data_IF_480419942499
#
_entry.id   IF_480419942499
#
_cell.length_a   1.000
_cell.length_b   1.000
_cell.length_c   1.000
_cell.angle_alpha   90.00
_cell.angle_beta   90.00
_cell.angle_gamma   90.00
#
_symmetry.space_group_name_H-M   'P 1'
#
loop_
_entity.id
_entity.type
_entity.pdbx_description
1 polymer ?
#
# COMPACT_ATOMS: atom_id res chain seq x y z
N UNK A 1 18.76 6.59 4.01
CA UNK A 1 18.46 5.68 2.67
C UNK A 1 17.18 5.34 3.04
N UNK A 2 16.04 5.58 2.95
CA UNK A 2 14.63 5.18 3.27
C UNK A 2 14.35 3.36 2.60
N UNK A 3 14.72 2.58 3.74
CA UNK A 3 14.78 1.15 3.26
C UNK A 3 13.11 1.10 3.47
N UNK A 4 13.01 1.27 1.21
CA UNK A 4 11.55 0.81 1.46
C UNK A 4 10.91 -0.59 1.66
N UNK A 5 10.15 -0.51 2.22
CA UNK A 5 9.37 -2.54 2.59
C UNK A 5 8.38 -2.45 2.33
N UNK A 6 8.15 -3.71 0.86
CA UNK A 6 7.30 -4.19 0.18
C UNK A 6 6.25 -4.16 0.70
N UNK A 7 6.19 -4.72 1.86
CA UNK A 7 5.41 -5.36 2.78
C UNK A 7 4.93 -4.19 3.72
N UNK A 8 4.90 -2.62 3.52
CA UNK A 8 4.22 -1.50 4.20
C UNK A 8 3.46 -0.73 3.55
N UNK A 9 1.97 -0.46 4.00
CA UNK A 9 1.30 0.26 3.98
C UNK A 9 0.89 1.30 4.74
N UNK A 10 0.45 2.76 4.26
CA UNK A 10 0.59 4.27 4.67
C UNK A 10 -0.98 4.40 5.13
N UNK A 11 -1.42 4.88 5.98
CA UNK A 11 -2.89 5.38 5.76
C UNK A 11 -2.67 6.59 6.59
N UNK A 12 -3.97 7.64 6.38
CA UNK A 12 -4.21 8.99 6.44
C UNK A 12 -5.09 9.28 6.95
N UNK A 13 -5.68 10.31 7.48
CA UNK A 13 -6.80 10.52 8.15
C UNK A 13 -7.42 9.95 9.31
N UNK A 14 -6.62 9.06 10.18
CA UNK A 14 -7.06 8.38 11.10
C UNK A 14 -7.15 9.52 12.22
N UNK A 15 -8.01 9.43 13.22
CA UNK A 15 -7.90 10.38 14.65
C UNK A 15 -6.78 9.90 15.09
N UNK A 16 -6.12 11.28 15.82
CA UNK A 16 -4.86 11.22 16.59
C UNK A 16 -5.52 10.58 17.90
N UNK A 17 -5.01 9.59 18.41
CA UNK A 17 -5.25 8.53 19.83
C UNK A 17 -6.31 7.47 19.92
N UNK A 18 -6.36 7.27 18.36
CA UNK A 18 -6.70 5.45 17.95
C UNK A 18 -5.53 4.52 18.65
N UNK A 19 -5.87 3.45 19.51
CA UNK A 19 -4.88 2.79 19.85
C UNK A 19 -4.41 1.60 18.88
N UNK A 20 -2.96 1.33 19.24
CA UNK A 20 -1.95 0.65 18.15
C UNK A 20 -2.76 -0.54 17.43
N UNK A 21 -3.68 -1.41 18.73
CA UNK A 21 -4.77 -2.47 18.71
C UNK A 21 -5.89 -2.15 18.18
N UNK A 22 -6.69 -0.68 18.21
CA UNK A 22 -7.60 -0.68 17.26
C UNK A 22 -7.42 -0.49 15.80
N UNK A 23 -6.67 0.50 15.06
CA UNK A 23 -6.29 -0.05 14.07
C UNK A 23 -6.04 -1.24 13.12
N UNK A 24 -5.71 -2.41 13.98
CA UNK A 24 -5.30 -3.26 13.23
C UNK A 24 -6.37 -4.23 13.39
N UNK A 25 -7.42 -4.12 14.39
CA UNK A 25 -8.74 -4.29 14.24
C UNK A 25 -9.71 -3.92 13.30
N UNK A 26 -9.58 -2.49 13.28
CA UNK A 26 -10.05 -1.96 11.63
C UNK A 26 -9.47 -2.39 10.30
N UNK A 27 -8.09 -3.18 10.02
CA UNK A 27 -7.80 -2.75 9.11
C UNK A 27 -8.28 -4.51 8.94
N UNK A 28 -8.20 -5.55 10.02
CA UNK A 28 -8.52 -6.77 10.01
C UNK A 28 -10.06 -6.42 9.27
N UNK A 29 -11.02 -5.73 10.28
CA UNK A 29 -12.73 -5.44 9.97
C UNK A 29 -12.59 -5.32 8.87
N UNK A 30 -12.42 -4.69 7.88
CA UNK A 30 -12.57 -3.67 6.69
C UNK A 30 -11.63 -4.39 5.42
N UNK A 31 -10.84 -5.02 5.35
CA UNK A 31 -10.17 -5.45 4.57
C UNK A 31 -9.74 -7.07 4.39
N UNK A 32 -9.70 -7.57 5.16
CA UNK A 32 -9.47 -9.30 5.68
C UNK A 32 -10.98 -9.78 5.34
N UNK A 33 -11.22 -10.86 4.22
CA UNK A 33 -12.39 -11.71 4.16
C UNK A 33 -12.74 -12.68 5.34
N UNK A 34 -13.73 -12.76 6.06
CA UNK A 34 -13.82 -13.91 6.99
C UNK A 34 -13.28 -15.35 6.82
N UNK A 35 -12.13 -15.99 7.48
CA UNK A 35 -11.59 -16.96 7.71
C UNK A 35 -10.10 -16.64 6.60
N UNK A 36 -9.64 -15.31 6.69
CA UNK A 36 -8.00 -14.99 6.29
C UNK A 36 -7.64 -14.44 7.42
N UNK A 37 -8.72 -13.99 8.55
CA UNK A 37 -7.78 -13.12 9.93
C UNK A 37 -7.24 -13.46 10.50
N UNK A 38 -6.81 -14.79 11.40
CA UNK A 38 -5.96 -16.02 12.08
C UNK A 38 -4.72 -15.81 10.86
N UNK A 39 -4.69 -15.45 9.60
CA UNK A 39 -3.47 -15.63 9.18
C UNK A 39 -2.75 -14.03 8.84
N UNK A 40 -3.56 -13.21 9.44
CA UNK A 40 -3.25 -11.38 8.91
C UNK A 40 -2.36 -11.24 10.35
N UNK A 41 -1.38 -10.59 9.81
CA UNK A 41 -0.50 -10.36 11.55
C UNK A 41 0.48 -9.11 10.93
N UNK A 42 0.29 -7.97 11.56
CA UNK A 42 1.12 -7.21 11.65
C UNK A 42 2.71 -7.34 12.13
N UNK A 43 3.62 -6.89 11.58
CA UNK A 43 4.99 -6.67 12.30
C UNK A 43 5.63 -5.79 12.92
N UNK A 44 5.00 -4.33 12.44
CA UNK A 44 5.27 -3.41 13.20
C UNK A 44 3.82 -2.06 12.59
N UNK A 45 3.53 -1.36 13.77
CA UNK A 45 2.53 0.06 13.50
C UNK A 45 3.31 1.11 14.28
N UNK A 46 3.42 2.38 13.03
CA UNK A 46 4.33 3.30 13.96
C UNK A 46 3.48 4.34 13.77
N UNK A 47 3.71 5.85 14.19
CA UNK A 47 3.19 6.86 13.13
C UNK A 47 4.09 7.81 13.40
N UNK A 48 3.90 8.50 11.98
CA UNK A 48 5.06 9.39 11.26
C UNK A 48 4.10 10.80 11.31
N UNK A 49 4.96 11.98 11.55
CA UNK A 49 6.21 11.58 12.03
C UNK A 49 5.89 11.22 13.66
N UNK A 50 6.79 10.64 14.00
CA UNK A 50 6.88 10.32 15.69
C UNK A 50 6.28 11.29 16.84
N UNK A 51 7.29 12.34 16.50
CA UNK A 51 5.78 13.53 17.88
C UNK A 51 4.97 13.80 16.91
N UNK A 52 3.70 14.21 17.66
CA UNK A 52 2.13 14.88 17.39
C UNK A 52 2.61 16.26 16.89
N UNK A 53 2.18 16.63 16.11
CA UNK A 53 2.10 18.01 15.52
C UNK A 53 1.28 18.49 16.25
N UNK A 54 1.15 20.10 16.71
CA UNK A 54 0.18 20.79 17.11
C UNK A 54 -1.26 20.36 16.59
N UNK A 55 -2.49 20.85 17.23
CA UNK A 55 -3.86 20.55 17.30
C UNK A 55 -4.40 21.08 16.07
N UNK A 56 -3.73 22.13 15.48
CA UNK A 56 -4.39 22.99 14.23
C UNK A 56 -3.59 22.03 13.06
N UNK A 57 -2.82 21.26 12.73
CA UNK A 57 -2.34 20.21 11.65
C UNK A 57 -3.19 18.98 11.41
N UNK A 58 -3.60 18.67 10.29
CA UNK A 58 -3.85 17.01 9.96
C UNK A 58 -3.37 16.18 10.96
N UNK A 59 -4.32 14.96 11.15
CA UNK A 59 -3.58 14.10 11.45
C UNK A 59 -2.80 12.96 11.25
N UNK A 60 -1.62 12.58 12.41
CA UNK A 60 -0.45 11.85 11.47
C UNK A 60 -1.13 10.77 10.55
N UNK A 61 0.11 10.63 9.48
CA UNK A 61 0.25 8.76 9.04
C UNK A 61 0.68 7.92 10.29
N UNK A 62 -0.06 6.78 9.74
CA UNK A 62 0.58 5.57 10.22
C UNK A 62 0.98 4.72 9.20
N UNK A 63 2.37 4.24 9.58
CA UNK A 63 2.87 3.26 8.38
C UNK A 63 2.73 1.80 9.62
N UNK A 64 2.04 0.87 8.44
CA UNK A 64 1.43 -0.61 8.89
C UNK A 64 2.45 -1.52 8.19
N UNK A 65 3.56 -1.96 8.76
CA UNK A 65 4.03 -3.16 8.45
C UNK A 65 3.47 -4.23 8.42
N UNK A 66 3.18 -5.42 7.26
CA UNK A 66 2.60 -6.09 7.68
C UNK A 66 3.68 -7.74 7.55
N UNK A 67 3.17 -8.74 8.01
CA UNK A 67 4.49 -10.01 8.18
C UNK A 67 4.04 -10.38 6.88
N UNK A 68 3.29 -10.54 5.96
CA UNK A 68 3.49 -11.21 4.69
C UNK A 68 2.98 -9.92 3.35
N UNK A 69 3.64 -9.76 2.61
CA UNK A 69 3.27 -8.97 1.45
C UNK A 69 2.19 -9.11 0.58
N UNK A 70 1.79 -10.15 0.76
CA UNK A 70 0.66 -10.67 -0.31
C UNK A 70 -0.61 -9.97 0.08
N UNK A 71 -1.00 -9.47 2.13
CA UNK A 71 -1.74 -9.11 2.18
C UNK A 71 -2.11 -7.41 2.09
N UNK A 72 -0.65 -6.80 1.86
CA UNK A 72 -0.58 -5.44 1.49
C UNK A 72 -1.27 -5.36 -0.08
N UNK A 73 -0.92 -6.25 -0.86
CA UNK A 73 -1.58 -6.22 -1.78
C UNK A 73 -3.10 -6.05 -2.14
N UNK A 74 -3.49 -6.97 -1.35
CA UNK A 74 -4.95 -7.24 -1.22
C UNK A 74 -5.67 -6.18 -0.27
N UNK A 75 -5.15 -5.84 0.81
CA UNK A 75 -6.00 -4.35 1.28
C UNK A 75 -5.77 -3.22 0.16
N UNK A 76 -4.66 -2.67 -0.39
CA UNK A 76 -4.54 -1.97 -1.57
C UNK A 76 -5.26 -2.32 -2.80
N UNK A 77 -5.71 -3.35 -3.03
CA UNK A 77 -6.55 -3.68 -4.13
C UNK A 77 -7.63 -3.36 -3.51
N UNK A 78 -8.29 -3.43 -2.18
CA UNK A 78 -9.65 -3.62 -1.72
C UNK A 78 -10.07 -1.83 -1.56
N UNK A 79 -8.92 -1.47 -0.68
CA UNK A 79 -8.66 0.02 -0.85
C UNK A 79 -9.20 1.04 -2.08
N UNK A 80 -8.23 0.75 -3.18
CA UNK A 80 -8.61 1.00 -4.49
C UNK A 80 -10.27 0.89 -5.06
N UNK A 81 -10.65 -0.48 -4.58
CA UNK A 81 -11.99 -0.76 -5.20
C UNK A 81 -13.35 0.41 -4.66
N UNK A 82 -12.90 0.66 -2.73
CA UNK A 82 -13.52 1.36 -2.51
C UNK A 82 -13.23 2.95 -2.01
N UNK A 83 -13.72 3.56 -2.72
CA UNK A 83 -13.17 5.08 -3.04
C UNK A 83 -13.17 5.87 -1.72
N UNK A 84 -14.28 5.68 -0.81
CA UNK A 84 -14.82 6.17 0.33
C UNK A 84 -14.61 4.95 1.94
N UNK A 85 -13.45 4.75 1.73
CA UNK A 85 -13.05 3.90 3.22
C UNK A 85 -13.65 5.03 4.49
N UNK A 86 -14.26 5.22 5.52
CA UNK A 86 -14.43 5.86 6.56
C UNK A 86 -14.34 4.94 7.54
N UNK A 87 -13.59 6.06 8.52
CA UNK A 87 -13.46 5.31 10.17
C UNK A 87 -13.94 6.25 11.06
N UNK A 88 -15.38 5.84 11.90
CA UNK A 88 -15.90 6.60 12.95
C UNK A 88 -16.02 7.98 12.42
N UNK A 89 -16.73 8.40 10.97
CA UNK A 89 -17.03 9.55 10.49
C UNK A 89 -15.59 10.17 9.74
N UNK A 90 -14.38 9.52 9.75
CA UNK A 90 -13.11 10.02 9.36
C UNK A 90 -12.70 9.17 7.99
N UNK A 91 -12.73 10.27 7.06
CA UNK A 91 -12.30 9.64 5.52
C UNK A 91 -10.91 9.13 5.55
N UNK A 92 -10.58 7.86 5.65
CA UNK A 92 -9.46 7.32 5.15
C UNK A 92 -8.73 7.02 3.90
N UNK A 93 -7.53 7.37 4.05
CA UNK A 93 -6.60 6.86 2.42
C UNK A 93 -5.87 6.09 2.74
N UNK A 94 -5.50 5.06 1.72
CA UNK A 94 -4.72 3.67 2.09
C UNK A 94 -3.61 3.79 0.62
N UNK A 95 -2.61 4.22 0.96
CA UNK A 95 -1.81 3.99 -0.04
C UNK A 95 -0.31 3.14 0.16
N UNK A 96 0.38 2.49 -1.02
CA UNK A 96 1.49 2.11 -0.47
C UNK A 96 2.52 3.17 0.21
N UNK A 97 3.47 2.26 1.15
CA UNK A 97 4.53 3.41 1.82
C UNK A 97 5.43 3.18 0.83
N UNK A 98 5.54 2.88 -0.35
CA UNK A 98 6.55 2.47 -0.87
C UNK A 98 7.01 4.06 -2.25
N UNK A 99 8.22 4.54 -2.80
CA UNK A 99 8.31 4.74 -3.84
C UNK A 99 8.49 4.06 -5.39
N UNK A 100 7.98 2.77 -4.87
CA UNK A 100 7.45 1.87 -6.36
C UNK A 100 6.61 2.51 -7.06
N UNK A 101 5.54 3.11 -6.94
CA UNK A 101 4.53 3.46 -7.87
C UNK A 101 5.45 4.53 -8.54
N UNK A 102 6.43 5.22 -8.20
CA UNK A 102 6.94 6.38 -8.10
C UNK A 102 8.58 5.51 -9.43
N UNK A 103 8.91 4.75 -9.16
CA UNK A 103 10.05 3.96 -10.18
C UNK A 103 9.22 3.42 -10.93
N UNK A 104 7.74 2.93 -11.08
CA UNK A 104 7.12 2.30 -12.02
C UNK A 104 6.63 3.31 -13.10
N UNK A 105 6.48 4.13 -12.58
CA UNK A 105 6.00 5.58 -13.41
C UNK A 105 6.98 6.16 -13.63
N UNK A 106 8.58 6.05 -13.72
CA UNK A 106 9.66 6.08 -14.33
C UNK A 106 10.21 5.29 -15.76
N UNK A 107 9.21 3.89 -15.57
CA UNK A 107 9.09 2.89 -16.72
C UNK A 107 8.30 3.44 -17.94
N UNK A 108 7.44 4.91 -18.04
CA UNK A 108 6.71 5.28 -18.61
C UNK A 108 6.80 4.80 -20.21
N UNK A 109 8.35 5.87 -20.52
CA UNK A 109 8.50 6.20 -21.50
C UNK A 109 9.65 4.66 -22.24
N UNK A 110 9.72 3.86 -21.59
CA UNK A 110 9.69 2.45 -22.36
C UNK A 110 8.91 1.73 -22.51
N UNK A 111 7.81 1.79 -21.76
CA UNK A 111 6.32 0.97 -22.04
C UNK A 111 5.81 1.33 -23.16
N UNK A 112 5.65 2.88 -23.38
CA UNK A 112 5.36 3.32 -24.47
C UNK A 112 5.87 3.06 -25.76
N UNK A 113 6.94 2.63 -25.79
CA UNK A 113 8.10 2.38 -26.95
C UNK A 113 7.61 0.96 -27.43
N UNK A 114 7.57 0.16 -25.69
CA UNK A 114 7.64 -1.19 -26.51
C UNK A 114 5.91 -1.52 -26.44
N UNK A 115 4.92 -0.36 -26.33
CA UNK A 115 3.65 -0.90 -26.81
C UNK A 115 3.58 -0.07 -28.29
N UNK A 116 3.99 0.64 -28.82
CA UNK A 116 4.38 1.15 -30.14
C UNK A 116 4.78 0.12 -31.19
N UNK A 117 6.05 -0.56 -30.58
CA UNK A 117 6.46 -1.64 -31.32
C UNK A 117 5.95 -3.00 -31.54
N UNK A 118 4.85 -3.14 -30.83
CA UNK A 118 3.75 -4.25 -30.61
C UNK A 118 4.42 -5.25 -29.41
N UNK A 119 5.22 -4.82 -28.58
CA UNK A 119 6.19 -6.18 -28.01
C UNK A 119 5.44 -5.84 -26.59
N UNK A 120 5.08 -7.65 -26.01
CA UNK A 120 4.63 -7.89 -24.98
C UNK A 120 5.33 -7.35 -23.77
N UNK A 121 5.16 -6.79 -22.83
CA UNK A 121 5.43 -6.82 -21.34
C UNK A 121 4.83 -6.81 -20.43
N UNK A 122 5.15 -7.52 -18.73
CA UNK A 122 4.93 -7.47 -18.00
C UNK A 122 5.47 -6.82 -16.71
N UNK A 123 5.39 -6.59 -15.73
CA UNK A 123 5.90 -5.46 -14.45
C UNK A 123 5.56 -6.11 -13.35
N UNK A 124 6.92 -6.86 -13.17
CA UNK A 124 7.30 -7.64 -12.14
C UNK A 124 6.89 -6.74 -10.80
N UNK A 125 6.50 -7.05 -9.69
CA UNK A 125 6.98 -6.34 -8.39
C UNK A 125 8.57 -6.32 -8.23
N UNK A 126 9.03 -5.18 -7.37
CA UNK A 126 8.51 -4.24 -6.76
C UNK A 126 8.24 -3.28 -8.54
N UNK A 127 9.61 -2.98 -8.68
CA UNK A 127 9.50 -1.96 -10.58
C UNK A 127 10.24 -2.78 -10.98
N UNK A 128 10.17 -3.93 -11.76
CA UNK A 128 10.88 -4.75 -13.10
C UNK A 128 10.08 -4.75 -13.77
N UNK A 129 10.23 -4.06 -15.29
CA UNK A 129 9.82 -4.55 -16.54
C UNK A 129 10.86 -5.65 -17.23
N UNK A 130 9.52 -6.87 -17.34
CA UNK A 130 9.70 -7.92 -17.83
C UNK A 130 9.38 -7.84 -19.31
N UNK A 131 10.12 -7.95 -20.47
CA UNK A 131 9.89 -8.08 -21.91
C UNK A 131 9.65 -9.52 -21.50
N UNK A 132 8.23 -9.61 -22.45
CA UNK A 132 8.06 -11.03 -23.17
C UNK A 132 8.12 -11.02 -24.56
N UNK A 133 9.33 -11.68 -25.03
CA UNK A 133 9.83 -12.14 -26.11
C UNK A 133 9.30 -13.50 -26.67
N UNK A 134 8.57 -13.73 -27.83
CA UNK A 134 7.91 -14.90 -28.34
C UNK A 134 9.35 -16.02 -28.04
N UNK A 135 8.90 -16.72 -27.53
CA UNK A 135 10.17 -17.73 -27.86
C UNK A 135 9.84 -18.48 -29.06
N UNK A 136 11.56 -18.09 -29.82
CA UNK A 136 11.77 -18.92 -30.73
C UNK A 136 11.67 -20.39 -30.82
N UNK A 137 10.53 -20.83 -31.26
CA UNK A 137 10.64 -22.45 -31.40
C UNK A 137 11.67 -23.19 -31.97
#
# INVERSE_FOLDING_TARGET
MLKIDPAAITCMGLPEKIEKNDLETWVVQEFVPEGLSPLFAFESTHWLPARAPPVEVPPRMIVAKLLHFRYCDLILRRARQNDNLMTEKHKVVIFPDSSQEVQRAAFGTVKKNLQDVGVAYSMQFPARLRVITPTEV
#
